data_IF_630807020998
#
_entry.id   IF_630807020998
#
_cell.length_a   1.000
_cell.length_b   1.000
_cell.length_c   1.000
_cell.angle_alpha   90.00
_cell.angle_beta   90.00
_cell.angle_gamma   90.00
#
_symmetry.space_group_name_H-M   'P 1'
#
loop_
_entity.id
_entity.type
_entity.pdbx_description
1 polymer ?
#
# COMPACT_ATOMS: atom_id res chain seq x y z
N UNK A 1 -11.67 -10.72 -0.93
CA UNK A 1 -11.77 -9.47 0.28
C UNK A 1 -12.08 -8.31 -0.25
N UNK A 2 -13.15 -7.58 0.91
CA UNK A 2 -13.17 -6.01 0.20
C UNK A 2 -12.50 -5.24 0.35
N UNK A 3 -12.65 -4.20 -0.97
CA UNK A 3 -12.11 -2.51 -0.38
C UNK A 3 -11.57 -2.34 1.01
N UNK A 4 -13.30 -2.15 1.90
CA UNK A 4 -13.25 -2.30 3.55
C UNK A 4 -12.53 -2.66 4.19
N UNK A 5 -12.32 -4.28 3.88
CA UNK A 5 -11.29 -5.17 4.90
C UNK A 5 -9.74 -4.82 4.48
N UNK A 6 -9.85 -4.52 3.33
CA UNK A 6 -8.14 -4.16 3.23
C UNK A 6 -7.76 -2.99 3.77
N UNK A 7 -8.55 -1.92 3.83
CA UNK A 7 -8.67 -0.97 4.44
C UNK A 7 -8.58 -1.20 6.08
N UNK A 8 -9.46 -1.16 6.67
CA UNK A 8 -9.36 -2.27 7.76
C UNK A 8 -8.19 -2.49 8.37
N UNK A 9 -7.97 -3.93 7.97
CA UNK A 9 -6.95 -4.53 7.84
C UNK A 9 -5.41 -3.49 8.05
N UNK A 10 -5.14 -2.96 7.41
CA UNK A 10 -4.25 -2.20 6.66
C UNK A 10 -4.15 -1.15 7.71
N UNK A 11 -4.86 -0.32 8.10
CA UNK A 11 -5.04 0.30 9.28
C UNK A 11 -4.73 -0.14 11.06
N UNK A 12 -5.19 -1.19 11.04
CA UNK A 12 -4.84 -1.79 12.36
C UNK A 12 -3.49 -2.34 12.36
N UNK A 13 -2.99 -2.82 11.59
CA UNK A 13 -1.38 -3.09 11.05
C UNK A 13 -0.63 -1.90 11.11
N UNK A 14 -1.32 -0.36 10.72
CA UNK A 14 -0.49 0.92 10.88
C UNK A 14 -0.37 0.86 12.03
N UNK A 15 -1.46 1.42 12.51
CA UNK A 15 -1.29 1.53 14.05
C UNK A 15 -0.64 0.70 15.07
N UNK A 16 -0.89 -0.71 14.78
CA UNK A 16 0.13 -1.35 15.91
C UNK A 16 1.66 -1.58 15.56
N UNK A 17 2.00 -0.65 14.48
CA UNK A 17 3.50 -0.44 14.44
C UNK A 17 3.55 0.70 14.48
N UNK A 18 3.43 1.46 14.30
CA UNK A 18 3.60 3.55 14.77
C UNK A 18 2.55 3.89 15.29
N UNK A 19 1.92 3.20 16.25
CA UNK A 19 1.74 3.78 17.11
C UNK A 19 0.00 5.27 16.15
N UNK A 20 -0.60 5.39 17.44
CA UNK A 20 -1.77 6.69 16.87
C UNK A 20 -1.53 7.59 16.01
N UNK A 21 -0.65 8.59 17.18
CA UNK A 21 0.14 9.22 16.52
C UNK A 21 0.99 9.72 14.77
N UNK A 22 1.76 8.39 14.49
CA UNK A 22 2.51 8.80 13.36
C UNK A 22 1.53 8.04 12.94
N UNK A 23 0.68 7.15 12.75
CA UNK A 23 -0.40 6.52 12.08
C UNK A 23 -0.73 7.38 11.38
N UNK A 24 -1.28 8.41 12.42
CA UNK A 24 -2.14 9.76 11.57
C UNK A 24 -1.12 9.97 10.61
N UNK A 25 0.06 10.70 11.06
CA UNK A 25 0.98 11.18 10.16
C UNK A 25 1.12 11.07 9.02
N UNK A 26 1.36 9.17 9.25
CA UNK A 26 1.30 8.52 7.89
C UNK A 26 0.81 9.35 6.65
N UNK A 27 -1.12 9.04 7.25
CA UNK A 27 -1.50 8.88 6.38
C UNK A 27 -1.97 10.67 5.93
N UNK A 28 -1.36 11.43 6.54
CA UNK A 28 -1.44 12.77 6.40
C UNK A 28 -0.40 13.03 5.36
N UNK A 29 0.74 12.71 5.21
CA UNK A 29 1.61 12.44 4.80
C UNK A 29 1.62 11.89 3.12
N UNK A 30 0.87 10.70 2.97
CA UNK A 30 0.46 9.86 1.70
C UNK A 30 -0.90 11.28 1.22
N UNK A 31 -1.56 11.71 1.96
CA UNK A 31 -2.45 12.37 1.65
C UNK A 31 -1.98 13.61 0.60
N UNK A 32 -0.53 14.20 1.30
CA UNK A 32 -0.40 15.84 0.76
C UNK A 32 0.56 15.67 -0.62
N UNK A 33 1.56 14.80 -0.64
CA UNK A 33 2.48 14.11 -1.24
C UNK A 33 2.36 12.52 -2.16
N UNK A 34 2.44 12.58 -3.13
CA UNK A 34 2.51 11.34 -4.47
C UNK A 34 3.39 10.91 -3.73
N UNK A 35 3.43 9.42 -3.13
CA UNK A 35 4.49 8.83 -2.37
C UNK A 35 4.70 7.68 -3.72
N UNK A 36 6.21 7.68 -4.03
CA UNK A 36 6.73 7.00 -5.38
C UNK A 36 6.53 5.60 -5.65
N UNK A 37 5.49 5.27 -5.16
CA UNK A 37 5.18 3.24 -5.36
C UNK A 37 6.42 2.88 -6.02
N UNK A 38 6.50 3.41 -7.58
CA UNK A 38 7.34 2.35 -8.40
C UNK A 38 8.72 2.66 -7.81
N UNK A 39 9.48 3.87 -7.69
CA UNK A 39 10.69 3.73 -7.60
C UNK A 39 10.66 3.00 -5.95
N UNK A 40 9.96 3.05 -4.77
CA UNK A 40 10.42 2.63 -3.67
C UNK A 40 9.91 1.11 -4.31
N UNK A 41 8.89 0.33 -5.08
CA UNK A 41 8.72 -0.97 -4.59
C UNK A 41 9.97 -1.46 -5.71
N UNK A 42 10.76 -0.91 -6.83
CA UNK A 42 11.48 -1.54 -7.73
C UNK A 42 13.08 -1.19 -7.08
N UNK A 43 13.66 -0.77 -5.85
CA UNK A 43 14.52 -0.90 -4.82
C UNK A 43 13.91 -1.82 -3.49
N UNK A 44 12.66 -2.16 -3.06
CA UNK A 44 12.81 -2.76 -1.37
C UNK A 44 11.87 -3.98 -1.77
N UNK A 45 11.19 -4.08 -3.15
CA UNK A 45 10.92 -5.89 -3.45
C UNK A 45 11.73 -6.52 -3.99
N UNK A 46 12.01 -7.58 -3.26
CA UNK A 46 12.72 -8.40 -4.75
C UNK A 46 11.47 -9.35 -5.49
N UNK A 47 11.76 -9.23 -6.63
CA UNK A 47 10.63 -9.69 -7.30
C UNK A 47 10.36 -11.19 -7.08
N UNK A 48 8.37 -10.98 -7.68
CA UNK A 48 8.33 -12.18 -8.18
C UNK A 48 7.21 -11.30 -9.41
N UNK A 49 7.92 -11.50 -10.49
CA UNK A 49 7.76 -11.12 -11.25
C UNK A 49 7.24 -9.73 -11.53
N UNK A 50 7.96 -9.28 -12.98
CA UNK A 50 7.88 -7.39 -12.92
C UNK A 50 6.25 -7.25 -12.71
N UNK A 51 6.58 -5.15 -12.94
CA UNK A 51 5.60 -4.53 -12.90
C UNK A 51 4.25 -4.64 -13.72
N UNK A 52 4.58 -5.08 -14.74
CA UNK A 52 3.42 -5.65 -15.65
C UNK A 52 2.73 -6.88 -15.32
N UNK A 53 3.36 -7.95 -14.50
CA UNK A 53 2.00 -8.90 -14.01
C UNK A 53 1.60 -8.74 -13.09
N UNK A 54 2.45 -7.66 -11.81
CA UNK A 54 1.12 -7.15 -10.83
C UNK A 54 -0.09 -6.38 -11.48
N UNK A 55 0.24 -5.46 -12.30
CA UNK A 55 -0.77 -4.92 -13.11
C UNK A 55 -1.62 -5.69 -13.12
N UNK A 56 -1.32 -6.65 -14.39
CA UNK A 56 -2.43 -7.43 -15.00
C UNK A 56 -2.98 -8.26 -14.02
N UNK A 57 -2.33 -8.64 -12.61
CA UNK A 57 -3.11 -9.16 -11.20
C UNK A 57 -4.01 -8.26 -10.83
N UNK A 58 -3.74 -6.87 -10.81
CA UNK A 58 -4.90 -6.20 -10.51
C UNK A 58 -6.04 -5.72 -11.38
N UNK A 59 -5.71 -5.73 -12.35
CA UNK A 59 -6.84 -5.90 -13.48
C UNK A 59 -7.89 -7.20 -13.55
N UNK A 60 -7.28 -7.63 -13.20
CA UNK A 60 -7.70 -9.13 -13.21
C UNK A 60 -8.42 -9.10 -12.32
N UNK A 61 -8.55 -8.57 -10.96
CA UNK A 61 -9.42 -8.44 -9.28
C UNK A 61 -10.49 -7.29 -9.28
N UNK A 62 -10.76 -7.02 -10.92
CA UNK A 62 -11.83 -6.05 -11.32
C UNK A 62 -13.02 -6.16 -12.13
N UNK A 63 -13.27 -7.13 -11.27
CA UNK A 63 -14.27 -8.14 -11.94
C UNK A 63 -15.66 -8.58 -10.64
#
# INVERSE_FOLDING_TARGET
MTDTLIKEKGMKILIEQLGYVEAERFIMLMNREPFDYTGWREENLEEPSSVRELSRMAMGYCD
#
